data_IF_336059442438
#
_entry.id   IF_336059442438
#
_cell.length_a   1.000
_cell.length_b   1.000
_cell.length_c   1.000
_cell.angle_alpha   90.00
_cell.angle_beta   90.00
_cell.angle_gamma   90.00
#
_symmetry.space_group_name_H-M   'P 1'
#
loop_
_entity.id
_entity.type
_entity.pdbx_description
1 polymer ?
#
# COMPACT_ATOMS: atom_id res chain seq x y z
N UNK A 1 53.08 -1.88 -41.38
CA UNK A 1 53.11 -3.57 -41.05
C UNK A 1 53.90 -4.04 -40.18
N UNK A 2 53.36 -3.99 -38.73
CA UNK A 2 52.16 -4.59 -38.78
C UNK A 2 51.59 -5.52 -38.79
N UNK A 3 51.67 -6.49 -37.79
CA UNK A 3 50.28 -7.35 -37.23
C UNK A 3 50.34 -7.82 -35.75
N UNK A 4 49.48 -7.25 -34.77
CA UNK A 4 48.48 -7.49 -33.78
C UNK A 4 48.07 -8.49 -33.72
N UNK A 5 47.87 -9.14 -32.96
CA UNK A 5 46.92 -10.60 -32.78
C UNK A 5 46.35 -10.65 -31.34
N UNK A 6 45.01 -11.20 -31.19
CA UNK A 6 44.04 -10.53 -30.10
C UNK A 6 44.05 -12.51 -29.68
N UNK A 7 43.10 -13.06 -28.94
CA UNK A 7 42.56 -12.17 -27.23
C UNK A 7 43.75 -13.04 -26.43
N UNK A 8 43.21 -13.17 -25.22
CA UNK A 8 42.55 -13.53 -24.35
C UNK A 8 42.50 -13.23 -23.19
N UNK A 9 41.19 -12.60 -22.17
CA UNK A 9 40.91 -12.52 -20.95
C UNK A 9 40.34 -13.58 -20.17
N UNK A 10 40.54 -14.03 -19.20
CA UNK A 10 39.49 -14.85 -18.40
C UNK A 10 38.52 -14.40 -17.45
N UNK A 11 37.36 -14.36 -18.43
CA UNK A 11 36.30 -14.30 -17.73
C UNK A 11 36.12 -15.49 -16.43
N UNK A 12 35.97 -14.92 -15.51
CA UNK A 12 35.82 -15.95 -14.20
C UNK A 12 34.47 -15.79 -13.63
N UNK A 13 34.13 -17.08 -13.66
CA UNK A 13 32.46 -17.16 -13.06
C UNK A 13 32.28 -16.75 -11.73
N UNK A 14 31.47 -16.17 -10.92
CA UNK A 14 31.11 -16.52 -10.04
C UNK A 14 29.44 -16.50 -9.56
N UNK A 15 28.65 -16.97 -10.26
CA UNK A 15 27.29 -17.28 -10.07
C UNK A 15 27.33 -17.94 -8.52
N UNK A 16 25.84 -18.06 -8.12
CA UNK A 16 25.21 -19.16 -7.00
C UNK A 16 26.21 -19.65 -5.82
N UNK A 17 25.91 -18.81 -4.62
CA UNK A 17 25.18 -19.47 -3.39
C UNK A 17 24.34 -18.27 -2.36
N UNK A 18 23.42 -17.90 -3.25
CA UNK A 18 22.14 -16.82 -2.02
C UNK A 18 21.26 -18.56 -1.22
N UNK A 19 21.53 -18.87 -0.14
CA UNK A 19 20.74 -19.64 0.69
C UNK A 19 19.46 -19.17 1.01
N UNK A 20 18.50 -19.79 0.63
CA UNK A 20 16.71 -19.23 0.94
C UNK A 20 16.67 -19.15 2.75
N UNK A 21 16.39 -17.71 2.77
CA UNK A 21 15.73 -18.03 4.17
C UNK A 21 14.38 -17.44 4.26
N UNK A 22 13.15 -18.01 4.23
CA UNK A 22 11.74 -16.89 3.68
C UNK A 22 11.15 -16.58 5.18
N UNK A 23 11.30 -14.97 5.09
CA UNK A 23 10.55 -14.80 6.04
C UNK A 23 9.29 -14.17 5.58
N UNK A 24 8.14 -15.00 5.53
CA UNK A 24 6.61 -14.29 5.56
C UNK A 24 6.26 -13.17 6.49
N UNK A 25 6.13 -12.22 6.68
CA UNK A 25 5.69 -10.66 7.50
C UNK A 25 4.21 -10.38 7.02
N UNK A 26 3.25 -10.89 7.28
CA UNK A 26 1.70 -10.39 7.58
C UNK A 26 1.86 -9.25 8.38
N UNK A 27 1.90 -8.00 7.57
CA UNK A 27 1.70 -6.52 8.24
C UNK A 27 0.49 -6.59 8.75
N UNK A 28 0.31 -7.24 9.52
CA UNK A 28 -1.16 -6.65 10.30
C UNK A 28 -1.77 -5.82 11.04
N UNK A 29 -2.25 -4.78 10.71
CA UNK A 29 -2.64 -3.80 11.46
C UNK A 29 -3.95 -4.15 11.97
N UNK A 30 -4.19 -4.70 13.08
CA UNK A 30 -4.93 -5.25 13.74
C UNK A 30 -4.99 -4.15 15.05
N UNK A 31 -5.99 -3.05 15.25
CA UNK A 31 -7.06 -2.77 15.74
C UNK A 31 -7.06 -3.38 17.23
N UNK A 32 -6.75 -3.05 18.33
CA UNK A 32 -7.31 -3.76 19.35
C UNK A 32 -7.02 -2.54 20.94
N UNK A 33 -8.41 -2.41 21.03
CA UNK A 33 -8.39 -1.86 22.47
C UNK A 33 -8.33 -2.65 23.71
N UNK A 34 -7.62 -2.27 24.84
CA UNK A 34 -7.78 -2.33 25.83
C UNK A 34 -7.83 -1.19 27.04
N UNK A 35 -8.92 -1.12 27.93
CA UNK A 35 -9.11 0.23 28.87
C UNK A 35 -8.44 -0.22 29.97
N UNK A 36 -8.55 0.70 31.42
CA UNK A 36 -8.06 0.27 32.56
C UNK A 36 -7.70 1.43 33.00
N UNK A 37 -9.20 2.10 33.58
CA UNK A 37 -8.53 3.29 34.91
C UNK A 37 -7.51 2.66 36.23
N UNK A 38 -6.78 3.88 36.29
CA UNK A 38 -6.83 3.93 37.75
C UNK A 38 -6.16 5.77 38.40
N UNK A 39 -6.20 6.41 39.61
CA UNK A 39 -6.44 7.43 39.58
C UNK A 39 -4.87 7.84 40.92
N UNK A 40 -4.27 8.94 40.17
CA UNK A 40 -3.43 9.89 41.75
C UNK A 40 -3.10 10.99 40.97
N UNK A 41 -3.62 12.32 41.71
CA UNK A 41 -1.98 13.71 41.34
C UNK A 41 -2.56 14.69 41.18
N UNK A 42 -3.99 15.66 41.75
CA UNK A 42 -3.83 17.01 41.35
C UNK A 42 -2.30 17.63 42.02
N UNK A 43 -2.32 19.31 42.30
CA UNK A 43 -3.37 20.28 41.13
C UNK A 43 -2.60 21.40 40.11
N UNK A 44 -2.81 22.45 39.95
CA UNK A 44 -3.49 23.16 40.56
C UNK A 44 -3.85 24.11 39.32
N UNK A 45 -5.03 24.81 39.33
CA UNK A 45 -6.09 26.02 39.32
C UNK A 45 -4.85 27.42 38.90
N UNK A 46 -5.73 28.78 38.49
CA UNK A 46 -7.14 28.91 37.55
C UNK A 46 -7.09 29.87 36.45
N UNK A 47 -7.92 29.78 35.67
CA UNK A 47 -9.25 30.85 35.35
C UNK A 47 -10.19 30.96 35.38
N UNK A 48 -11.17 31.91 35.41
CA UNK A 48 -12.52 32.39 35.65
C UNK A 48 -13.49 33.06 34.23
N UNK A 49 -14.61 32.36 33.91
CA UNK A 49 -15.50 32.89 33.09
C UNK A 49 -15.66 32.67 32.18
N UNK A 50 -16.96 32.21 31.37
CA UNK A 50 -18.06 32.68 31.78
C UNK A 50 -19.11 31.45 31.79
N UNK A 51 -19.80 31.73 32.83
CA UNK A 51 -20.75 30.31 33.35
C UNK A 51 -22.91 30.53 32.61
N UNK A 52 -23.40 29.95 31.61
CA UNK A 52 -24.72 30.02 31.47
C UNK A 52 -25.15 28.58 31.46
N UNK A 53 -26.17 28.36 32.43
CA UNK A 53 -26.94 26.97 32.66
C UNK A 53 -28.03 26.69 31.84
N UNK A 54 -28.04 25.09 31.40
CA UNK A 54 -29.65 24.81 31.42
C UNK A 54 -29.47 23.38 31.44
N UNK A 55 -30.00 22.38 32.77
CA UNK A 55 -30.51 21.60 33.23
C UNK A 55 -31.46 20.50 32.81
N UNK A 56 -31.80 19.92 32.56
CA UNK A 56 -32.54 18.79 32.53
C UNK A 56 -32.67 17.36 32.54
N UNK A 57 -32.53 16.80 33.46
CA UNK A 57 -32.32 15.11 33.76
C UNK A 57 -33.53 14.69 33.80
N UNK A 58 -34.27 13.73 33.13
CA UNK A 58 -34.97 12.94 33.69
C UNK A 58 -34.90 11.38 32.51
N UNK A 59 -34.91 10.19 33.20
CA UNK A 59 -35.29 9.59 34.21
C UNK A 59 -35.84 8.14 33.67
N UNK A 60 -34.93 7.03 34.60
CA UNK A 60 -34.55 5.73 33.61
C UNK A 60 -36.61 5.24 33.95
N UNK A 61 -36.91 3.95 32.97
CA UNK A 61 -37.81 3.15 33.20
C UNK A 61 -36.99 1.80 33.08
N UNK A 62 -37.04 0.86 33.99
CA UNK A 62 -36.94 -0.80 32.97
C UNK A 62 -37.93 -1.71 32.93
N UNK A 63 -37.90 -2.56 32.25
CA UNK A 63 -38.95 -3.60 32.54
C UNK A 63 -39.01 -4.88 32.42
N UNK A 64 -39.13 -5.94 33.42
CA UNK A 64 -38.74 -7.15 33.74
C UNK A 64 -39.61 -8.21 33.36
N UNK A 65 -39.41 -9.33 33.43
CA UNK A 65 -40.21 -10.67 33.51
C UNK A 65 -41.62 -11.50 33.11
N UNK A 66 -41.48 -12.08 32.61
CA UNK A 66 -41.27 -13.78 32.93
C UNK A 66 -41.62 -14.94 31.95
N UNK A 67 -41.69 -16.22 32.48
CA UNK A 67 -42.37 -17.24 31.75
C UNK A 67 -43.59 -17.74 31.69
N UNK A 68 -44.64 -18.95 31.29
CA UNK A 68 -44.22 -19.80 31.13
C UNK A 68 -44.86 -20.72 30.24
N UNK A 69 -44.63 -22.23 30.08
CA UNK A 69 -44.79 -23.62 29.89
C UNK A 69 -45.90 -23.72 28.67
N UNK A 70 -45.73 -25.10 28.62
CA UNK A 70 -46.81 -25.32 26.90
C UNK A 70 -46.04 -26.61 26.22
N UNK A 71 -46.88 -27.65 27.03
CA UNK A 71 -46.50 -29.01 26.90
C UNK A 71 -47.03 -29.89 25.52
N UNK A 72 -46.57 -31.08 25.28
CA UNK A 72 -47.78 -31.94 24.70
C UNK A 72 -46.93 -32.40 23.26
N UNK A 73 -46.87 -33.77 23.05
CA UNK A 73 -47.27 -35.06 23.19
C UNK A 73 -47.15 -35.55 20.84
N UNK A 74 -46.05 -35.59 20.65
CA UNK A 74 -45.72 -36.99 19.65
C UNK A 74 -46.76 -37.11 18.13
N UNK A 75 -45.85 -36.50 17.33
CA UNK A 75 -45.89 -37.22 15.60
C UNK A 75 -45.08 -37.42 15.13
N UNK A 76 -44.64 -38.17 14.87
CA UNK A 76 -43.69 -39.26 14.05
C UNK A 76 -43.77 -39.82 12.59
N UNK A 77 -43.74 -38.56 11.79
CA UNK A 77 -43.12 -39.23 10.18
C UNK A 77 -42.12 -39.28 9.83
N UNK A 78 -41.07 -39.92 9.34
CA UNK A 78 -40.06 -40.25 8.71
C UNK A 78 -39.78 -39.43 7.45
N UNK A 79 -39.72 -38.47 7.50
CA UNK A 79 -39.81 -37.50 6.14
C UNK A 79 -38.18 -37.02 5.65
N UNK A 80 -38.40 -38.18 4.62
CA UNK A 80 -36.92 -38.70 3.19
C UNK A 80 -36.15 -37.58 3.28
N UNK A 81 -34.80 -37.80 4.37
CA UNK A 81 -33.48 -36.99 3.85
C UNK A 81 -33.45 -36.43 2.73
N UNK A 82 -33.09 -35.60 2.29
CA UNK A 82 -32.83 -35.57 0.23
C UNK A 82 -31.47 -35.49 -0.12
N UNK A 83 -31.20 -37.02 -0.65
CA UNK A 83 -29.82 -37.11 -1.26
C UNK A 83 -29.16 -36.09 -1.54
N UNK A 84 -27.92 -36.60 -1.31
CA UNK A 84 -26.67 -35.92 -1.06
C UNK A 84 -26.58 -35.78 -2.58
N UNK A 85 -27.23 -34.56 -3.42
CA UNK A 85 -27.15 -34.22 -5.18
C UNK A 85 -25.37 -34.01 -4.96
N UNK A 86 -24.38 -35.31 -5.64
CA UNK A 86 -23.27 -35.15 -6.13
C UNK A 86 -22.77 -33.72 -7.13
N UNK A 87 -21.48 -32.86 -6.32
CA UNK A 87 -21.70 -31.56 -7.04
C UNK A 87 -20.65 -31.58 -8.24
N UNK A 88 -21.32 -31.55 -8.90
CA UNK A 88 -21.04 -31.69 -10.37
C UNK A 88 -20.12 -30.49 -10.70
N UNK A 89 -18.65 -30.43 -10.39
CA UNK A 89 -17.84 -29.52 -10.49
C UNK A 89 -17.87 -29.43 -12.34
N UNK A 90 -18.43 -30.65 -13.01
CA UNK A 90 -18.60 -30.21 -14.91
C UNK A 90 -19.27 -29.52 -15.18
N UNK A 91 -20.21 -28.92 -13.79
CA UNK A 91 -21.89 -28.05 -14.27
C UNK A 91 -21.60 -26.53 -13.80
N UNK A 92 -20.41 -26.17 -12.98
CA UNK A 92 -19.98 -25.24 -12.74
C UNK A 92 -19.90 -23.80 -13.82
N UNK A 93 -20.17 -22.83 -14.02
CA UNK A 93 -19.99 -21.89 -14.93
C UNK A 93 -18.37 -21.66 -14.85
N UNK A 94 -17.82 -21.77 -16.20
CA UNK A 94 -16.51 -21.91 -16.13
C UNK A 94 -16.24 -20.11 -15.79
N UNK A 95 -15.27 -19.82 -15.18
CA UNK A 95 -14.77 -18.57 -14.47
C UNK A 95 -13.86 -18.30 -15.60
N UNK A 96 -14.67 -16.93 -15.93
CA UNK A 96 -13.99 -15.64 -17.07
C UNK A 96 -12.42 -16.11 -16.92
N UNK A 97 -11.26 -16.45 -18.09
CA UNK A 97 -9.72 -16.63 -18.14
C UNK A 97 -9.64 -15.42 -17.77
N UNK A 98 -9.11 -14.98 -16.16
CA UNK A 98 -8.13 -14.12 -15.91
C UNK A 98 -6.83 -14.32 -16.64
N UNK A 99 -6.23 -13.43 -17.49
CA UNK A 99 -5.32 -13.28 -17.88
C UNK A 99 -4.15 -13.72 -17.06
N UNK A 100 -3.11 -13.91 -17.35
CA UNK A 100 -1.99 -14.40 -16.95
C UNK A 100 -1.07 -13.33 -16.26
N UNK A 101 -1.08 -13.42 -14.76
CA UNK A 101 -0.79 -11.88 -14.26
C UNK A 101 0.89 -12.17 -14.88
N UNK A 102 1.53 -10.73 -15.38
CA UNK A 102 3.25 -11.05 -15.69
C UNK A 102 3.64 -11.44 -14.58
N UNK A 103 4.88 -12.52 -15.04
CA UNK A 103 5.52 -12.89 -14.15
C UNK A 103 6.72 -12.43 -13.63
N UNK A 104 7.13 -11.11 -13.90
CA UNK A 104 7.84 -10.01 -14.08
C UNK A 104 7.49 -8.45 -13.88
N UNK A 105 7.50 -7.83 -12.98
CA UNK A 105 7.36 -6.21 -12.97
C UNK A 105 6.00 -6.07 -11.96
N UNK A 106 5.76 -5.04 -11.60
CA UNK A 106 4.72 -4.75 -10.80
C UNK A 106 3.03 -4.56 -11.80
N UNK A 107 1.82 -5.47 -11.63
CA UNK A 107 1.04 -5.20 -12.21
C UNK A 107 0.58 -4.00 -12.61
N UNK A 108 -0.80 -4.08 -13.47
CA UNK A 108 -0.64 -3.00 -13.71
C UNK A 108 -0.40 -1.66 -14.30
N UNK A 109 0.88 -1.66 -14.38
CA UNK A 109 1.90 -0.65 -14.52
C UNK A 109 2.13 -0.47 -15.81
N UNK A 110 1.48 -1.50 -17.13
CA UNK A 110 1.80 -1.27 -18.27
C UNK A 110 0.29 -1.07 -19.13
N UNK A 111 -1.00 -1.09 -17.59
CA UNK A 111 -2.25 -1.11 -18.74
C UNK A 111 -2.60 0.61 -19.53
N UNK A 112 -3.41 0.02 -20.39
CA UNK A 112 -3.74 0.75 -21.26
C UNK A 112 -4.84 1.98 -20.48
N UNK A 113 -5.91 1.27 -19.64
CA UNK A 113 -6.30 2.37 -18.71
C UNK A 113 -5.82 3.25 -17.86
N UNK A 114 -5.35 4.58 -17.75
CA UNK A 114 -5.35 5.65 -17.64
C UNK A 114 -4.71 6.03 -16.12
N UNK A 115 -6.50 5.60 -15.31
CA UNK A 115 -6.58 5.88 -13.91
C UNK A 115 -5.61 4.43 -13.20
N UNK A 116 -6.18 3.50 -13.77
CA UNK A 116 -5.57 2.28 -13.13
C UNK A 116 -4.02 2.07 -13.31
N UNK A 117 -3.38 2.87 -14.64
CA UNK A 117 -1.77 2.70 -14.35
C UNK A 117 -0.93 3.80 -13.52
N UNK A 118 -1.93 4.91 -13.35
CA UNK A 118 -1.47 5.71 -12.40
C UNK A 118 -1.63 5.15 -10.91
N UNK A 119 -2.66 4.40 -10.64
CA UNK A 119 -3.20 3.79 -9.24
C UNK A 119 -1.87 2.54 -9.18
N UNK A 120 -1.34 1.76 -10.44
CA UNK A 120 -0.51 0.78 -10.43
C UNK A 120 0.73 1.50 -9.83
N UNK A 121 1.80 2.52 -10.68
CA UNK A 121 2.45 3.46 -10.30
C UNK A 121 2.59 4.41 -8.99
N UNK A 122 1.56 4.44 -8.36
CA UNK A 122 1.32 5.14 -6.83
C UNK A 122 1.46 4.14 -5.88
N UNK A 123 0.98 2.82 -5.93
CA UNK A 123 0.51 1.95 -4.95
C UNK A 123 1.76 0.67 -5.07
N UNK A 124 2.47 0.59 -6.33
CA UNK A 124 3.42 0.31 -6.00
C UNK A 124 4.43 1.26 -5.60
N UNK A 125 4.84 2.33 -5.62
CA UNK A 125 5.66 2.97 -5.09
C UNK A 125 5.49 3.24 -3.21
N UNK A 126 4.04 3.15 -3.16
CA UNK A 126 3.67 3.41 -1.47
C UNK A 126 4.15 1.71 -1.24
N UNK A 127 4.01 0.71 -1.53
CA UNK A 127 4.54 -0.39 -1.35
C UNK A 127 5.74 -0.72 -1.01
N UNK A 128 6.31 -0.64 -2.48
CA UNK A 128 7.94 -0.55 -2.56
C UNK A 128 8.50 0.06 -1.43
N UNK A 129 8.06 1.50 -0.98
CA UNK A 129 9.04 2.39 -0.08
C UNK A 129 8.39 2.03 1.03
N UNK A 130 7.59 1.57 1.77
CA UNK A 130 7.47 1.05 2.69
C UNK A 130 7.42 0.05 3.48
N UNK A 131 8.34 -1.30 2.18
CA UNK A 131 8.61 -2.27 2.50
C UNK A 131 10.52 -1.97 3.12
N UNK A 132 11.08 -1.08 1.94
CA UNK A 132 12.16 -0.78 2.36
C UNK A 132 12.61 -0.02 3.71
N UNK A 133 10.94 0.80 3.78
CA UNK A 133 11.51 1.43 5.03
C UNK A 133 11.29 0.66 6.47
N UNK A 134 10.55 -0.47 6.24
CA UNK A 134 10.08 -1.53 7.68
C UNK A 134 10.90 -2.35 7.86
N UNK A 135 11.76 -2.87 6.83
CA UNK A 135 12.87 -4.01 6.79
C UNK A 135 14.41 -3.82 6.14
N UNK A 136 14.41 -2.80 5.37
CA UNK A 136 15.76 -2.34 4.90
C UNK A 136 16.61 -1.71 5.64
N UNK A 137 17.80 -1.12 4.56
CA UNK A 137 18.50 0.18 5.32
C UNK A 137 18.19 1.42 5.44
N UNK A 138 17.90 2.62 6.17
CA UNK A 138 17.25 3.70 6.64
C UNK A 138 17.97 4.21 5.68
N UNK A 139 19.27 4.36 5.09
CA UNK A 139 19.47 5.61 4.07
C UNK A 139 19.64 5.26 2.77
N UNK A 140 19.21 3.83 2.34
CA UNK A 140 18.53 3.38 1.57
C UNK A 140 16.75 3.83 1.43
N UNK A 141 16.20 3.67 2.25
CA UNK A 141 15.16 3.85 2.03
C UNK A 141 14.68 5.48 1.98
N UNK A 142 15.67 6.17 2.54
CA UNK A 142 15.44 8.11 2.25
C UNK A 142 15.68 8.23 0.46
N UNK A 143 16.81 7.35 0.34
CA UNK A 143 17.29 7.44 -1.12
C UNK A 143 16.45 6.87 -2.00
N UNK A 144 15.90 5.89 -1.91
CA UNK A 144 14.55 5.41 -2.79
C UNK A 144 13.33 6.50 -2.68
N UNK A 145 13.02 6.95 -1.84
CA UNK A 145 12.05 7.96 -1.66
C UNK A 145 12.58 9.17 -2.82
N UNK A 146 13.73 9.69 -2.39
CA UNK A 146 13.88 10.65 -2.91
C UNK A 146 13.90 9.93 -4.82
N UNK A 147 14.32 8.76 -5.17
CA UNK A 147 14.12 8.76 -6.52
C UNK A 147 13.06 8.59 -7.07
N UNK A 148 11.83 7.69 -6.56
CA UNK A 148 10.49 7.23 -6.62
C UNK A 148 9.68 9.00 -6.65
N UNK A 149 10.16 9.77 -5.76
CA UNK A 149 9.54 11.14 -5.55
C UNK A 149 8.38 11.86 -6.68
N UNK A 150 9.01 11.66 -8.27
CA UNK A 150 8.51 12.71 -9.15
C UNK A 150 7.43 11.41 -9.83
N UNK A 151 7.38 10.00 -9.63
CA UNK A 151 6.75 8.92 -9.94
C UNK A 151 5.43 9.54 -8.73
N UNK A 152 5.69 9.30 -7.66
CA UNK A 152 4.73 9.69 -7.10
C UNK A 152 3.79 10.45 -7.07
N UNK A 153 4.33 11.95 -7.18
CA UNK A 153 3.13 13.52 -7.76
C UNK A 153 2.50 12.83 -9.25
N UNK A 154 3.72 12.44 -10.00
CA UNK A 154 2.59 12.29 -11.35
C UNK A 154 1.96 11.30 -11.40
N UNK A 155 1.72 10.45 -10.51
CA UNK A 155 0.65 9.42 -10.51
C UNK A 155 -0.34 9.93 -9.44
N UNK A 156 -0.32 10.82 -8.31
CA UNK A 156 -1.28 11.03 -7.70
C UNK A 156 -2.13 12.29 -8.64
N UNK A 157 -1.58 12.99 -9.46
CA UNK A 157 -1.83 14.17 -10.21
C UNK A 157 -2.44 13.51 -11.74
N UNK A 158 -2.03 12.16 -12.11
CA UNK A 158 -2.83 11.51 -13.25
C UNK A 158 -4.23 10.63 -12.63
N UNK A 159 -4.02 9.93 -11.21
CA UNK A 159 -5.30 9.70 -10.72
C UNK A 159 -6.18 10.72 -10.74
N UNK A 160 -6.38 12.00 -9.93
CA UNK A 160 -6.64 13.11 -9.64
C UNK A 160 -7.45 13.21 -11.35
N UNK A 161 -6.88 13.90 -12.24
CA UNK A 161 -6.80 14.17 -13.49
C UNK A 161 -8.29 13.48 -14.55
N UNK A 162 -7.65 11.92 -14.09
CA UNK A 162 -8.34 11.02 -14.87
C UNK A 162 -9.41 10.42 -13.95
N UNK A 163 -9.87 10.94 -12.95
CA UNK A 163 -10.56 9.83 -11.97
C UNK A 163 -11.85 9.63 -12.40
N UNK A 164 -12.52 8.31 -12.54
CA UNK A 164 -13.76 7.50 -12.73
C UNK A 164 -15.17 8.34 -12.23
N UNK A 165 -16.05 8.51 -13.03
CA UNK A 165 -17.17 9.08 -12.31
C UNK A 165 -17.81 8.67 -11.09
N UNK A 166 -17.82 7.65 -11.02
CA UNK A 166 -18.19 6.29 -10.07
C UNK A 166 -17.66 6.38 -9.10
N UNK A 167 -16.27 7.11 -9.24
CA UNK A 167 -15.28 7.30 -8.00
C UNK A 167 -15.49 8.63 -7.24
N UNK A 168 -16.52 9.85 -7.91
CA UNK A 168 -16.31 11.27 -7.60
C UNK A 168 -16.41 11.04 -6.31
N UNK A 169 -17.52 10.75 -6.10
CA UNK A 169 -17.52 10.58 -4.21
C UNK A 169 -16.24 10.38 -3.37
N UNK A 170 -15.70 9.57 -3.48
CA UNK A 170 -14.47 9.63 -2.85
C UNK A 170 -13.35 10.57 -3.40
N UNK A 171 -13.03 11.18 -4.44
CA UNK A 171 -12.10 12.32 -4.50
C UNK A 171 -11.25 13.00 -3.71
N UNK A 172 -11.52 13.35 -2.32
CA UNK A 172 -10.99 14.00 -1.09
C UNK A 172 -10.51 12.52 -0.74
N UNK A 173 -11.09 11.54 0.06
CA UNK A 173 -10.91 10.16 0.55
C UNK A 173 -9.63 9.67 -0.38
N UNK A 174 -9.58 9.46 -1.49
CA UNK A 174 -8.60 9.18 -2.27
C UNK A 174 -7.52 9.96 -2.39
N UNK A 175 -7.61 11.25 -3.15
CA UNK A 175 -6.58 11.91 -3.65
C UNK A 175 -5.74 12.72 -2.35
N UNK A 176 -6.33 13.32 -1.19
CA UNK A 176 -6.09 13.76 -0.45
C UNK A 176 -6.14 13.44 0.95
N UNK A 177 -6.57 12.23 1.42
CA UNK A 177 -6.54 11.83 2.69
C UNK A 177 -5.93 10.54 2.69
N UNK A 178 -5.80 9.76 1.70
CA UNK A 178 -5.15 8.55 1.64
C UNK A 178 -3.78 8.83 0.69
N UNK A 179 -3.53 9.29 -0.93
CA UNK A 179 -2.58 9.73 -1.13
C UNK A 179 -1.75 11.30 -1.29
N UNK A 180 -2.92 12.19 -0.73
CA UNK A 180 -1.76 13.51 0.08
C UNK A 180 -0.72 12.95 0.89
N UNK A 181 -0.64 12.51 1.94
CA UNK A 181 0.78 12.69 2.93
C UNK A 181 1.78 12.81 1.89
N UNK A 182 1.80 11.34 1.32
CA UNK A 182 2.91 10.92 0.18
C UNK A 182 2.64 11.87 -1.17
N UNK A 183 2.00 12.20 -1.54
CA UNK A 183 2.10 13.32 -2.26
C UNK A 183 3.16 14.37 -2.02
N UNK A 184 2.55 15.16 -0.63
CA UNK A 184 3.26 16.46 0.06
C UNK A 184 4.67 15.97 0.35
N UNK A 185 4.96 15.00 0.76
CA UNK A 185 6.34 14.38 0.75
C UNK A 185 7.18 14.35 0.15
N UNK A 186 6.78 13.60 -1.17
CA UNK A 186 7.29 13.08 -2.29
C UNK A 186 7.40 14.55 -2.98
N UNK A 187 6.71 15.66 -3.07
CA UNK A 187 6.76 17.53 -3.24
C UNK A 187 7.73 18.05 -2.28
N UNK A 188 8.17 17.77 -1.66
CA UNK A 188 9.44 18.21 -0.76
C UNK A 188 10.64 17.30 -0.99
N UNK A 189 11.08 15.93 -1.17
CA UNK A 189 11.86 15.61 -2.20
C UNK A 189 12.35 15.96 -3.68
N UNK A 190 11.08 16.36 -4.19
CA UNK A 190 11.77 17.02 -5.53
C UNK A 190 12.59 18.13 -4.89
N UNK A 191 11.91 19.20 -4.47
CA UNK A 191 12.72 20.43 -4.27
C UNK A 191 13.56 20.05 -4.09
N UNK A 192 13.82 19.12 -2.92
CA UNK A 192 15.73 18.75 -2.78
C UNK A 192 16.30 18.22 -4.08
N UNK A 193 15.92 17.87 -4.72
CA UNK A 193 16.31 17.24 -6.09
C UNK A 193 16.79 18.54 -7.06
N UNK A 194 15.46 19.50 -6.81
CA UNK A 194 15.92 20.66 -7.75
C UNK A 194 16.82 21.61 -7.21
N UNK A 195 16.80 21.51 -5.89
CA UNK A 195 17.97 22.34 -5.21
C UNK A 195 19.54 21.61 -5.04
N UNK A 196 19.83 20.25 -5.27
CA UNK A 196 20.85 20.00 -5.80
C UNK A 196 21.09 20.05 -7.26
N UNK A 197 19.86 20.39 -8.29
CA UNK A 197 20.55 20.94 -9.56
C UNK A 197 20.01 19.64 -10.41
N UNK A 198 19.18 18.59 -9.71
CA UNK A 198 18.92 17.15 -10.64
C UNK A 198 17.36 17.94 -10.93
N UNK A 199 16.90 17.65 -11.98
CA UNK A 199 15.52 17.56 -12.50
C UNK A 199 14.63 16.88 -12.12
N UNK A 200 13.97 16.60 -11.47
CA UNK A 200 12.87 15.25 -10.74
C UNK A 200 12.54 14.01 -11.76
N UNK A 201 12.62 14.58 -12.96
CA UNK A 201 11.58 13.72 -14.42
C UNK A 201 12.38 13.33 -14.94
N UNK A 202 14.06 13.44 -14.95
CA UNK A 202 14.67 12.03 -15.02
C UNK A 202 15.02 10.80 -14.18
N UNK A 203 14.23 10.79 -12.86
CA UNK A 203 14.49 9.87 -11.90
C UNK A 203 13.28 8.88 -12.48
N UNK A 204 12.17 9.47 -12.95
CA UNK A 204 10.82 8.33 -12.95
C UNK A 204 10.98 7.17 -13.30
N UNK A 205 12.12 7.37 -15.25
CA UNK A 205 12.03 6.11 -15.88
C UNK A 205 13.46 4.70 -14.80
N UNK A 206 14.17 5.47 -13.73
CA UNK A 206 14.91 4.49 -13.31
C UNK A 206 13.92 4.17 -12.12
N UNK A 207 12.98 5.05 -11.28
CA UNK A 207 12.27 4.22 -10.55
C UNK A 207 10.94 2.87 -10.76
N UNK A 208 10.45 3.74 -12.12
CA UNK A 208 9.67 2.62 -13.00
C UNK A 208 10.30 1.26 -13.25
N UNK A 209 11.61 1.42 -14.00
CA UNK A 209 12.30 0.42 -14.05
C UNK A 209 12.51 -0.85 -13.04
N UNK A 210 12.68 0.06 -11.23
CA UNK A 210 13.33 -0.84 -10.57
C UNK A 210 11.61 -1.43 -10.44
N UNK A 211 10.70 -0.98 -10.20
CA UNK A 211 9.34 -1.60 -9.65
C UNK A 211 8.93 -2.31 -10.85
N UNK A 212 9.49 -2.89 -11.90
CA UNK A 212 9.25 -3.19 -13.28
C UNK A 212 10.29 -4.50 -13.11
N UNK A 213 11.56 -4.31 -12.81
CA UNK A 213 12.55 -5.50 -12.44
C UNK A 213 12.06 -6.16 -11.31
N UNK A 214 11.77 -5.59 -9.73
CA UNK A 214 11.47 -6.41 -8.95
C UNK A 214 10.48 -7.59 -8.70
N UNK A 215 9.21 -7.42 -9.71
CA UNK A 215 8.29 -8.41 -9.51
C UNK A 215 7.81 -8.94 -8.26
N UNK A 216 7.02 -9.98 -8.56
CA UNK A 216 6.50 -10.50 -7.10
C UNK A 216 7.30 -11.49 -6.25
N UNK A 217 8.91 -12.05 -6.94
CA UNK A 217 9.39 -13.36 -6.32
C UNK A 217 10.81 -12.49 -6.12
N UNK A 218 11.15 -11.41 -5.49
CA UNK A 218 12.21 -11.11 -5.48
C UNK A 218 12.08 -9.67 -4.17
N UNK A 219 12.72 -10.74 -3.16
CA UNK A 219 12.94 -9.41 -1.85
C UNK A 219 13.33 -8.05 -1.93
N UNK A 220 14.50 -8.17 -2.52
CA UNK A 220 15.63 -6.71 -2.69
C UNK A 220 15.09 -6.03 -3.92
N UNK A 221 14.75 -5.05 -3.54
CA UNK A 221 14.29 -3.75 -4.73
C UNK A 221 15.76 -2.94 -5.16
N UNK A 222 16.43 -3.43 -6.39
CA UNK A 222 17.49 -2.90 -6.98
C UNK A 222 17.71 -1.56 -7.79
N UNK A 223 17.45 -0.76 -7.46
CA UNK A 223 17.61 1.07 -8.01
C UNK A 223 18.64 1.27 -8.55
N UNK A 224 18.79 0.88 -9.71
CA UNK A 224 20.07 0.84 -10.64
C UNK A 224 20.43 2.80 -11.15
N UNK A 225 20.86 3.42 -10.54
CA UNK A 225 20.95 5.00 -10.83
C UNK A 225 21.69 4.71 -12.04
N UNK A 226 21.47 5.62 -13.37
CA UNK A 226 22.47 5.75 -13.84
C UNK A 226 23.50 6.51 -14.16
N UNK A 227 24.88 6.56 -14.81
CA UNK A 227 26.04 7.20 -14.51
C UNK A 227 25.76 8.37 -14.86
N UNK A 228 24.65 8.35 -15.87
CA UNK A 228 24.37 10.19 -16.52
C UNK A 228 23.70 11.15 -15.25
N UNK A 229 23.27 10.39 -14.34
CA UNK A 229 22.76 11.59 -13.16
C UNK A 229 24.27 11.57 -12.50
N UNK A 230 24.33 13.00 -11.65
CA UNK A 230 25.25 12.87 -10.84
C UNK A 230 25.10 12.67 -9.31
N UNK A 231 25.63 11.38 -9.42
CA UNK A 231 25.34 10.93 -7.52
C UNK A 231 26.36 11.75 -6.99
N UNK A 232 27.07 12.82 -6.67
CA UNK A 232 26.88 13.41 -5.67
C UNK A 232 26.05 14.52 -5.55
N UNK A 233 25.09 15.31 -6.63
CA UNK A 233 24.21 16.10 -6.39
C UNK A 233 22.75 15.21 -5.54
N UNK A 234 22.53 14.15 -6.12
CA UNK A 234 21.85 12.66 -5.95
C UNK A 234 21.93 12.45 -3.87
N UNK A 235 23.21 12.44 -3.73
CA UNK A 235 23.40 11.75 -2.45
C UNK A 235 23.47 13.39 -1.64
N UNK A 236 23.50 14.50 -2.01
CA UNK A 236 23.41 15.42 -1.67
C UNK A 236 21.87 15.77 -0.92
N UNK A 237 20.90 15.52 -2.10
CA UNK A 237 19.34 15.84 -1.94
C UNK A 237 18.83 14.81 -0.96
N UNK A 238 19.52 13.47 -1.12
CA UNK A 238 19.01 12.26 0.22
C UNK A 238 19.65 13.01 1.17
N UNK A 239 20.72 13.41 1.39
CA UNK A 239 21.04 14.01 2.89
C UNK A 239 20.35 15.43 3.25
N UNK A 240 19.52 16.33 2.40
CA UNK A 240 19.00 17.42 2.73
C UNK A 240 17.32 16.66 2.99
N UNK A 241 16.84 15.81 2.49
CA UNK A 241 15.68 14.73 2.71
C UNK A 241 15.75 14.03 3.86
N UNK A 242 16.54 13.65 4.24
CA UNK A 242 16.68 13.21 5.42
C UNK A 242 16.60 13.12 6.87
N UNK A 243 17.98 14.52 6.66
CA UNK A 243 18.16 15.86 7.87
C UNK A 243 16.53 16.42 8.29
N UNK A 244 15.34 15.95 7.13
CA UNK A 244 14.01 17.19 7.57
C UNK A 244 13.24 16.31 8.03
N UNK A 245 13.13 15.04 7.42
CA UNK A 245 11.88 13.68 7.37
C UNK A 245 12.38 12.61 8.19
N UNK A 246 11.00 12.16 9.06
CA UNK A 246 11.32 10.78 9.96
C UNK A 246 11.29 9.81 8.72
N UNK A 247 11.61 8.65 9.29
CA UNK A 247 11.45 7.31 8.36
C UNK A 247 9.89 7.00 8.08
N UNK A 248 9.60 6.41 7.23
CA UNK A 248 8.35 5.95 6.88
C UNK A 248 7.54 5.31 7.93
N UNK A 249 8.27 4.40 8.69
CA UNK A 249 7.21 3.70 9.69
C UNK A 249 7.67 4.73 11.04
N UNK A 250 7.95 5.33 10.63
CA UNK A 250 8.14 6.68 12.01
C UNK A 250 7.33 7.62 11.82
N UNK A 251 6.94 8.16 10.77
CA UNK A 251 6.15 9.37 10.53
C UNK A 251 4.43 9.57 10.66
N UNK A 252 4.08 9.96 12.06
CA UNK A 252 2.56 10.04 12.46
C UNK A 252 1.99 10.66 11.14
N UNK A 253 1.95 11.56 10.54
CA UNK A 253 1.48 12.22 8.92
C UNK A 253 1.45 11.79 7.64
N UNK A 254 2.11 10.24 7.75
CA UNK A 254 1.67 9.29 7.01
C UNK A 254 0.82 8.10 7.29
N UNK A 255 0.06 8.01 8.57
CA UNK A 255 -0.92 7.11 8.88
C UNK A 255 -2.27 7.89 8.41
N UNK A 256 -2.99 6.95 8.00
CA UNK A 256 -4.41 7.39 7.34
C UNK A 256 -5.75 6.70 7.64
N UNK A 257 -6.40 7.23 7.89
CA UNK A 257 -8.51 6.12 8.03
C UNK A 257 -9.13 6.39 7.18
N UNK A 258 -8.54 6.76 5.85
CA UNK A 258 -9.38 7.29 4.89
C UNK A 258 -9.96 5.78 4.14
N UNK A 259 -11.09 5.85 4.05
CA UNK A 259 -11.97 4.77 3.54
C UNK A 259 -12.60 5.26 1.77
N UNK A 260 -11.92 4.18 1.05
CA UNK A 260 -12.59 4.18 -0.33
C UNK A 260 -13.08 2.93 -0.93
N UNK A 261 -13.98 2.23 -0.47
CA UNK A 261 -14.89 1.14 -0.58
C UNK A 261 -15.44 1.04 -2.12
N UNK A 262 -15.54 2.74 -2.74
CA UNK A 262 -15.69 2.25 -4.72
C UNK A 262 -14.77 2.40 -5.05
N UNK A 263 -13.32 2.73 -4.90
CA UNK A 263 -12.41 2.80 -5.24
C UNK A 263 -11.98 1.12 -5.39
N UNK A 264 -11.74 1.14 -3.78
CA UNK A 264 -11.30 -0.51 -4.01
C UNK A 264 -11.85 -1.38 -4.78
N UNK A 265 -13.74 -1.29 -4.72
CA UNK A 265 -14.27 -2.14 -6.11
C UNK A 265 -13.88 -1.71 -7.22
N UNK A 266 -13.94 -0.39 -7.40
CA UNK A 266 -13.71 -0.15 -9.18
C UNK A 266 -12.09 -0.98 -9.56
N UNK A 267 -11.22 -1.09 -8.79
CA UNK A 267 -10.01 -1.38 -8.83
C UNK A 267 -10.05 -3.01 -9.26
N UNK A 268 -10.63 -3.48 -8.15
CA UNK A 268 -11.02 -5.22 -8.34
C UNK A 268 -11.45 -5.64 -8.94
N UNK A 269 -12.92 -4.60 -10.25
CA UNK A 269 -13.02 -5.45 -11.14
C UNK A 269 -12.99 -4.40 -12.60
N UNK A 270 -12.24 -3.48 -12.60
CA UNK A 270 -11.73 -2.63 -13.54
C UNK A 270 -10.34 -3.00 -13.85
N UNK A 271 -9.38 -3.14 -13.15
CA UNK A 271 -7.73 -2.21 -13.22
C UNK A 271 -6.82 -4.02 -13.29
N UNK A 272 -6.15 -4.40 -13.94
CA UNK A 272 -5.62 -5.71 -14.37
C UNK A 272 -4.92 -6.28 -13.34
N UNK A 273 -4.63 -5.07 -12.44
CA UNK A 273 -3.83 -5.48 -10.64
C UNK A 273 -4.92 -6.07 -10.00
N UNK A 274 -6.45 -6.02 -10.11
CA UNK A 274 -6.98 -5.63 -8.92
C UNK A 274 -7.11 -4.62 -8.09
N UNK A 275 -6.41 -3.81 -8.41
CA UNK A 275 -5.96 -2.63 -7.16
C UNK A 275 -4.54 -3.16 -6.65
N UNK A 276 -4.14 -4.52 -6.39
CA UNK A 276 -3.59 -5.37 -5.45
C UNK A 276 -2.06 -5.42 -6.27
N UNK A 277 -1.09 -5.02 -5.50
CA UNK A 277 0.06 -5.14 -6.36
C UNK A 277 1.08 -6.14 -5.06
N UNK A 278 1.91 -6.93 -5.80
CA UNK A 278 2.97 -7.98 -5.82
C UNK A 278 3.06 -8.35 -4.13
N UNK A 279 2.09 -9.38 -3.62
CA UNK A 279 2.12 -10.50 -2.26
C UNK A 279 0.96 -10.59 -2.07
N UNK A 280 -0.65 -11.04 -2.49
CA UNK A 280 -1.39 -10.74 -1.98
C UNK A 280 -2.46 -11.81 -2.56
N UNK A 281 -1.36 -12.54 -3.87
CA UNK A 281 -2.18 -13.87 -4.77
C UNK A 281 -2.62 -14.64 -3.38
N UNK A 282 -3.99 -15.27 -3.93
CA UNK A 282 -4.35 -16.30 -3.19
C UNK A 282 -4.07 -17.46 -3.23
N UNK A 283 -3.87 -18.42 -1.97
CA UNK A 283 -3.03 -19.44 -2.64
C UNK A 283 -4.55 -20.97 -2.24
N UNK A 284 -4.97 -20.70 -3.09
CA UNK A 284 -5.83 -21.59 -3.36
C UNK A 284 -5.80 -23.24 -3.44
N UNK A 285 -6.25 -23.75 -2.76
CA UNK A 285 -6.30 -25.14 -2.52
C UNK A 285 -6.36 -26.39 -3.51
#
# INVERSE_FOLDING_TARGET
MEKRSRSVALVTDRQATRLRAGALVAVLVLAACSGGDDDAGEPIAPVSGESVTSDSSEALVPTPDAGEEGDGQTGGDAETAPSTTEFDLSAQPSTPAIEPVPETGVPGIDSGDVFCRAWSEFAGSFQALGLVSAIGDRDEAYRFEVIAASTVTAAVDTMEANLPPELEPERVALVTDLAGPFFGRATLAEADLIGAGIEPTVLRAVWLAALTEAGVDDPELQVVVPASIDGTALDAAVASFSNAQLGIVEDPALITDARIPLTEAYLANVCPDGGILSGNDDIGD
#
